data_IF_198770186128
#
_entry.id   IF_198770186128
#
_cell.length_a   1.000
_cell.length_b   1.000
_cell.length_c   1.000
_cell.angle_alpha   90.00
_cell.angle_beta   90.00
_cell.angle_gamma   90.00
#
_symmetry.space_group_name_H-M   'P 1'
#
loop_
_entity.id
_entity.type
_entity.pdbx_description
1 polymer ?
#
# COMPACT_ATOMS: atom_id res chain seq x y z
N UNK A 1 -3.96 1.84 5.62
CA UNK A 1 -2.67 2.70 4.20
C UNK A 1 -1.57 2.27 4.79
N UNK A 2 -0.78 2.06 4.15
CA UNK A 2 0.82 1.65 4.19
C UNK A 2 2.07 2.54 3.22
N UNK A 3 2.66 3.24 4.42
CA UNK A 3 3.81 4.20 4.03
C UNK A 3 5.00 4.01 3.92
N UNK A 4 5.61 4.48 3.96
CA UNK A 4 7.40 3.93 3.42
C UNK A 4 8.59 4.65 2.57
N UNK A 5 9.49 5.56 2.73
CA UNK A 5 10.44 5.97 2.13
C UNK A 5 10.78 4.17 1.53
N UNK A 6 11.54 5.15 0.07
CA UNK A 6 12.42 3.92 -0.53
C UNK A 6 13.93 4.12 0.02
N UNK A 7 14.63 3.00 0.18
CA UNK A 7 15.88 2.85 0.64
C UNK A 7 16.56 1.70 -0.15
N UNK A 8 17.66 2.53 -1.18
CA UNK A 8 18.43 1.57 -2.04
C UNK A 8 17.17 0.51 -3.26
N UNK A 9 16.12 0.88 -3.02
CA UNK A 9 15.41 0.61 -4.21
C UNK A 9 14.49 -0.18 -3.59
N UNK A 10 14.51 -0.50 -2.33
CA UNK A 10 13.60 -1.20 -1.25
C UNK A 10 12.82 -0.23 -0.14
N UNK A 11 11.54 -1.26 0.57
CA UNK A 11 11.13 -0.66 1.23
C UNK A 11 12.10 -0.39 2.76
N UNK A 12 11.33 0.61 3.22
CA UNK A 12 12.29 1.02 4.33
C UNK A 12 12.50 -0.44 5.55
N UNK A 13 12.80 -1.08 6.56
CA UNK A 13 13.37 -1.59 7.31
C UNK A 13 12.55 -1.87 8.41
N UNK A 14 11.53 -0.49 8.92
CA UNK A 14 10.35 -0.44 9.36
C UNK A 14 8.87 -0.76 8.82
N UNK A 15 8.84 -1.02 7.84
CA UNK A 15 8.26 -1.52 7.07
C UNK A 15 7.64 -2.95 6.96
N UNK A 16 9.38 -3.43 6.54
CA UNK A 16 9.78 -4.87 6.46
C UNK A 16 9.68 -5.42 7.61
N UNK A 17 9.69 -4.89 8.81
CA UNK A 17 9.53 -5.27 10.50
C UNK A 17 8.10 -5.37 10.26
N UNK A 18 7.43 -4.64 9.93
CA UNK A 18 5.65 -4.71 10.49
C UNK A 18 5.17 -5.74 9.15
N UNK A 19 5.83 -6.08 8.11
CA UNK A 19 5.38 -7.49 6.97
C UNK A 19 5.29 -8.63 8.03
N UNK A 20 7.21 -8.55 8.82
CA UNK A 20 7.50 -9.65 9.13
C UNK A 20 6.35 -10.17 10.27
N UNK A 21 5.87 -9.36 11.00
CA UNK A 21 5.04 -9.61 12.20
C UNK A 21 3.86 -10.11 11.69
N UNK A 22 3.45 -9.82 10.50
CA UNK A 22 2.28 -10.07 9.68
C UNK A 22 2.18 -11.60 9.48
N UNK A 23 3.23 -12.15 9.78
CA UNK A 23 2.94 -13.87 9.53
C UNK A 23 2.04 -14.42 10.55
N UNK A 24 1.29 -13.83 11.36
CA UNK A 24 0.84 -14.09 12.25
C UNK A 24 -0.60 -14.69 11.55
N UNK A 25 -0.70 -13.49 10.57
CA UNK A 25 -1.66 -13.41 9.97
C UNK A 25 -2.16 -14.89 8.63
N UNK A 26 -0.65 -15.18 8.53
CA UNK A 26 -1.32 -16.35 7.59
C UNK A 26 -1.22 -17.29 7.98
N UNK A 27 -0.23 -17.72 9.30
CA UNK A 27 -1.00 -18.93 9.82
C UNK A 27 -2.47 -18.62 10.71
N UNK A 28 -2.88 -17.84 10.89
CA UNK A 28 -4.28 -17.75 10.94
C UNK A 28 -5.19 -18.08 9.94
N UNK A 29 -5.11 -17.59 8.56
CA UNK A 29 -5.54 -18.25 6.65
C UNK A 29 -5.53 -19.95 7.58
N UNK A 30 -4.23 -19.97 7.61
CA UNK A 30 -4.19 -21.53 7.18
C UNK A 30 -4.82 -22.50 7.98
N UNK A 31 -4.69 -22.24 9.10
CA UNK A 31 -6.04 -22.81 10.15
C UNK A 31 -7.48 -22.71 9.95
N UNK A 32 -8.10 -21.66 9.31
CA UNK A 32 -9.39 -21.30 9.25
C UNK A 32 -9.71 -21.33 7.53
N UNK A 33 -9.29 -20.91 6.55
CA UNK A 33 -9.26 -20.80 5.08
C UNK A 33 -9.57 -19.22 5.02
N UNK A 34 -9.87 -18.63 6.31
CA UNK A 34 -9.97 -16.98 5.72
C UNK A 34 -9.10 -15.78 6.28
N UNK A 35 -8.37 -15.13 5.54
CA UNK A 35 -7.76 -14.25 6.38
C UNK A 35 -8.51 -13.44 7.48
N UNK A 36 -7.94 -13.03 8.61
CA UNK A 36 -8.32 -12.14 9.32
C UNK A 36 -8.68 -10.94 8.70
N UNK A 37 -7.70 -10.45 7.57
CA UNK A 37 -8.14 -9.09 6.73
C UNK A 37 -8.95 -9.02 5.77
N UNK A 38 -9.21 -10.24 5.34
CA UNK A 38 -10.78 -10.47 4.55
C UNK A 38 -11.59 -8.99 4.89
N UNK A 39 -12.00 -8.62 4.10
CA UNK A 39 -13.04 -7.00 4.23
C UNK A 39 -12.09 -5.67 4.60
N UNK A 40 -10.56 -5.60 4.11
CA UNK A 40 -9.92 -4.85 4.48
C UNK A 40 -9.79 -4.53 3.33
N UNK A 41 -9.22 -3.10 3.01
CA UNK A 41 -8.96 -2.65 2.05
C UNK A 41 -7.64 -1.76 2.20
N UNK A 42 -6.57 -1.82 1.47
CA UNK A 42 -5.38 -1.31 1.39
C UNK A 42 -4.70 -0.13 0.50
N UNK A 43 -4.14 0.74 0.68
CA UNK A 43 -3.57 1.64 -0.14
C UNK A 43 -2.45 2.19 0.40
N UNK A 44 -1.20 2.72 -0.17
CA UNK A 44 0.20 2.42 -0.25
C UNK A 44 0.92 4.00 -0.66
N UNK A 45 1.73 4.58 0.64
CA UNK A 45 2.29 5.65 0.16
C UNK A 45 3.92 5.47 -0.45
N UNK A 46 4.43 5.89 -1.32
CA UNK A 46 6.07 5.88 -1.04
C UNK A 46 6.53 7.06 -1.44
N UNK A 47 7.52 7.56 -0.82
CA UNK A 47 8.71 8.51 -0.89
C UNK A 47 9.28 8.06 -1.12
N UNK A 48 10.68 9.15 -2.23
CA UNK A 48 12.19 8.80 -2.35
C UNK A 48 12.68 10.12 -2.83
N UNK A 49 13.99 10.54 -2.61
CA UNK A 49 14.62 11.14 -3.53
C UNK A 49 15.03 10.88 -4.64
N UNK A 50 15.27 9.76 -5.22
CA UNK A 50 15.61 9.24 -6.41
C UNK A 50 15.11 7.49 -6.53
N UNK A 51 14.22 6.94 -7.93
CA UNK A 51 13.71 6.29 -8.19
C UNK A 51 13.18 4.78 -7.17
N UNK A 52 12.72 3.85 -7.87
CA UNK A 52 12.39 2.59 -7.18
C UNK A 52 10.51 3.11 -6.72
N UNK A 53 10.02 3.25 -6.88
CA UNK A 53 8.46 3.87 -6.93
C UNK A 53 7.69 2.16 -7.18
N UNK A 54 7.99 1.71 -8.51
CA UNK A 54 7.42 1.06 -9.06
C UNK A 54 7.50 -0.44 -8.77
N UNK A 55 9.02 -0.86 -8.07
CA UNK A 55 9.38 -1.62 -7.45
C UNK A 55 9.00 -2.07 -6.10
N UNK A 56 8.84 -0.97 -5.11
CA UNK A 56 8.59 -0.76 -3.90
C UNK A 56 7.11 -0.86 -3.97
N UNK A 57 6.31 -0.59 -4.49
CA UNK A 57 4.72 -0.15 -4.81
C UNK A 57 4.59 -1.92 -5.07
N UNK A 58 5.16 -2.14 -6.37
CA UNK A 58 4.58 -4.20 -6.65
C UNK A 58 5.02 -4.38 -5.17
N UNK A 59 6.14 -4.40 -4.99
CA UNK A 59 6.89 -5.89 -3.38
C UNK A 59 5.42 -5.23 -2.64
N UNK A 60 5.01 -4.17 -2.00
CA UNK A 60 3.95 -4.27 -0.77
C UNK A 60 2.97 -4.49 -1.15
N UNK A 61 2.15 -4.22 -2.96
CA UNK A 61 1.06 -4.69 -3.58
C UNK A 61 0.82 -6.32 -3.72
N UNK A 62 1.80 -6.97 -3.42
CA UNK A 62 2.10 -8.19 -3.67
C UNK A 62 1.87 -8.93 -2.21
N UNK A 63 2.72 -8.72 -1.36
CA UNK A 63 2.23 -8.61 0.27
C UNK A 63 1.13 -8.62 0.83
N UNK A 64 0.79 -7.29 0.41
CA UNK A 64 -1.04 -6.98 1.00
C UNK A 64 -1.85 -7.86 0.51
N UNK A 65 -2.14 -8.11 -1.01
CA UNK A 65 -2.79 -9.04 -1.66
C UNK A 65 -2.85 -10.49 -0.79
N UNK A 66 -1.42 -10.73 -0.63
CA UNK A 66 -1.43 -12.44 -0.08
C UNK A 66 -2.23 -12.48 1.50
N UNK A 67 -1.64 -11.50 2.43
CA UNK A 67 -2.30 -11.32 3.54
C UNK A 67 -3.72 -11.14 3.23
N UNK A 68 -4.50 -11.34 2.21
CA UNK A 68 -6.16 -10.95 2.26
C UNK A 68 -6.73 -9.11 2.31
N UNK A 69 -6.16 -8.62 1.78
CA UNK A 69 -6.68 -7.17 1.53
C UNK A 69 -7.08 -6.83 -0.01
N UNK A 70 -7.92 -6.41 -0.19
CA UNK A 70 -8.70 -5.54 -1.00
C UNK A 70 -7.28 -4.20 -1.98
N UNK A 71 -6.94 -4.53 -2.85
CA UNK A 71 -6.46 -3.04 -3.74
C UNK A 71 -7.10 -2.32 -4.97
N UNK A 72 -7.61 -1.57 -4.24
CA UNK A 72 -8.73 -0.68 -6.12
C UNK A 72 -7.64 -0.57 -7.05
N UNK A 73 -8.23 0.40 -7.96
CA UNK A 73 -7.56 0.89 -8.95
C UNK A 73 -6.52 2.01 -8.81
N UNK A 74 -5.16 2.56 -8.83
CA UNK A 74 -4.87 3.14 -8.51
C UNK A 74 -4.70 3.56 -6.46
N UNK A 75 -4.17 2.50 -6.16
CA UNK A 75 -4.22 2.28 -4.36
C UNK A 75 -3.15 3.12 -4.17
N UNK A 76 -2.05 3.50 -4.98
CA UNK A 76 -0.86 4.01 -4.26
C UNK A 76 -0.88 5.68 -5.04
N UNK A 77 -0.16 6.29 -4.09
CA UNK A 77 0.36 8.12 -3.92
C UNK A 77 1.56 7.93 -3.93
N UNK A 78 2.82 8.67 -4.93
CA UNK A 78 3.91 8.56 -4.30
C UNK A 78 4.77 9.38 -4.55
N UNK A 79 5.77 10.31 -4.50
CA UNK A 79 6.82 10.98 -4.94
C UNK A 79 8.21 10.40 -5.21
N UNK A 80 9.05 11.05 -6.05
CA UNK A 80 9.95 10.84 -6.16
C UNK A 80 10.72 12.61 -6.36
N UNK A 81 11.62 12.54 -6.15
CA UNK A 81 12.62 14.07 -6.63
C UNK A 81 13.51 13.48 -7.95
N UNK A 82 14.56 14.21 -8.49
CA UNK A 82 15.65 14.22 -9.45
C UNK A 82 16.11 13.35 -8.65
N UNK A 83 17.18 12.69 -9.88
CA UNK A 83 18.54 11.90 -9.42
C UNK A 83 19.88 12.90 -9.37
N UNK A 84 20.14 12.62 -7.82
CA UNK A 84 21.60 13.43 -7.74
C UNK A 84 21.09 14.52 -6.69
N UNK A 85 22.37 15.33 -6.08
CA UNK A 85 21.60 16.55 -5.49
C UNK A 85 21.16 17.59 -6.39
N UNK A 86 20.67 18.87 -5.44
CA UNK A 86 20.43 18.86 -3.96
C UNK A 86 19.13 18.28 -3.82
N UNK A 87 18.91 17.66 -2.76
CA UNK A 87 18.12 17.29 -1.85
C UNK A 87 16.94 17.79 -0.78
N UNK A 88 17.45 18.59 -0.42
CA UNK A 88 17.18 19.74 0.45
C UNK A 88 15.64 20.01 0.59
N UNK A 89 14.96 20.56 -0.97
CA UNK A 89 14.24 20.75 -1.06
C UNK A 89 12.74 19.80 -1.47
N UNK A 90 12.95 18.96 -1.95
CA UNK A 90 12.48 17.28 -2.09
C UNK A 90 11.20 17.51 -1.44
N UNK A 91 11.39 17.83 0.02
CA UNK A 91 10.10 18.15 0.93
C UNK A 91 8.76 19.37 0.51
N UNK A 92 9.47 20.40 0.26
CA UNK A 92 8.77 21.59 -0.59
C UNK A 92 8.26 21.19 -1.73
N UNK A 93 9.20 20.73 -3.00
CA UNK A 93 8.53 20.21 -3.96
C UNK A 93 7.66 18.94 -4.12
N UNK A 94 7.51 17.97 -2.83
CA UNK A 94 6.58 17.20 -3.25
C UNK A 94 5.08 17.51 -2.31
N UNK A 95 4.99 18.61 -1.60
CA UNK A 95 3.91 19.43 -1.32
C UNK A 95 3.20 19.78 -2.22
N UNK A 96 3.84 20.75 -3.44
CA UNK A 96 3.42 21.55 -4.28
C UNK A 96 3.22 21.05 -5.01
N UNK A 97 3.47 19.37 -5.34
CA UNK A 97 3.26 18.68 -6.33
C UNK A 97 1.98 18.43 -7.41
N UNK A 98 2.05 18.79 -8.19
CA UNK A 98 0.05 18.81 -8.64
C UNK A 98 -0.27 17.07 -9.05
N UNK A 99 1.44 16.36 -9.39
CA UNK A 99 0.50 15.07 -9.65
C UNK A 99 0.48 13.94 -8.45
N UNK A 100 1.36 14.26 -7.50
CA UNK A 100 1.67 13.62 -6.19
C UNK A 100 0.02 14.11 -5.71
N UNK A 101 -0.47 15.35 -5.52
CA UNK A 101 -2.09 15.66 -5.25
C UNK A 101 -2.83 14.63 -5.78
N UNK A 102 -3.00 14.94 -7.36
CA UNK A 102 -4.08 14.14 -7.78
C UNK A 102 -3.93 12.45 -7.42
N UNK A 103 -2.77 11.92 -7.25
CA UNK A 103 -2.67 10.59 -6.96
C UNK A 103 -3.40 10.70 -5.38
N UNK A 104 -3.06 11.09 -4.71
CA UNK A 104 -3.40 11.39 -3.35
C UNK A 104 -4.87 11.46 -3.04
N UNK A 105 -5.58 11.84 -4.10
CA UNK A 105 -7.55 12.20 -4.37
C UNK A 105 -7.93 11.21 -4.90
N UNK A 106 -6.92 10.93 -5.82
CA UNK A 106 -7.62 9.52 -6.52
C UNK A 106 -7.66 8.06 -5.42
N UNK A 107 -6.65 7.80 -4.69
CA UNK A 107 -6.51 6.81 -4.36
C UNK A 107 -7.31 7.27 -2.64
N UNK A 108 -7.25 8.27 -2.45
CA UNK A 108 -8.40 8.46 -1.26
C UNK A 108 -10.14 8.05 -1.89
N UNK A 109 -9.80 8.63 -3.24
CA UNK A 109 -11.67 8.19 -3.40
C UNK A 109 -11.87 6.31 -3.58
N UNK A 110 -10.87 5.83 -4.30
CA UNK A 110 -11.07 4.65 -4.83
C UNK A 110 -10.99 3.73 -3.56
N UNK A 111 -9.98 4.03 -2.25
CA UNK A 111 -10.14 2.93 -1.16
C UNK A 111 -11.59 3.53 -0.01
N UNK A 112 -12.02 4.41 -0.61
CA UNK A 112 -13.41 4.80 0.28
C UNK A 112 -14.39 4.11 -0.36
N UNK A 113 -14.60 4.21 -1.63
CA UNK A 113 -15.72 3.29 -2.31
C UNK A 113 -15.45 1.97 -2.57
N UNK A 114 -14.31 1.69 -2.28
CA UNK A 114 -14.30 -0.02 -2.51
C UNK A 114 -14.62 0.07 -1.20
N UNK A 115 -13.64 0.33 0.26
CA UNK A 115 -14.41 -0.10 1.74
C UNK A 115 -16.18 0.05 1.64
N UNK A 116 -16.47 0.83 1.42
CA UNK A 116 -18.17 1.24 0.83
C UNK A 116 -18.81 -0.20 0.47
N UNK A 117 -18.21 -0.57 -1.04
CA UNK A 117 -18.52 -1.95 -1.32
C UNK A 117 -18.14 -2.87 -0.80
N UNK A 118 -17.16 -3.38 -0.07
CA UNK A 118 -16.99 -4.22 0.15
C UNK A 118 -17.48 -4.67 1.86
N UNK A 119 -18.27 -3.47 2.43
CA UNK A 119 -18.66 -3.57 3.81
C UNK A 119 -20.39 -3.48 3.52
N UNK A 120 -21.09 -3.27 2.13
CA UNK A 120 -21.92 -4.07 1.74
C UNK A 120 -22.25 -4.97 1.60
N UNK A 121 -21.42 -5.88 0.73
CA UNK A 121 -21.29 -7.32 0.23
C UNK A 121 -20.33 -8.14 0.98
N UNK A 122 -20.06 -8.05 2.07
CA UNK A 122 -19.37 -8.75 3.00
C UNK A 122 -19.61 -10.41 2.97
N UNK A 123 -20.36 -10.54 3.10
CA UNK A 123 -21.13 -11.80 2.34
C UNK A 123 -20.53 -13.17 1.61
N UNK A 124 -20.43 -12.18 0.50
CA UNK A 124 -19.78 -12.25 -0.86
C UNK A 124 -18.20 -12.93 -1.05
N UNK A 125 -17.42 -12.53 -0.04
CA UNK A 125 -16.36 -12.24 0.79
C UNK A 125 -15.86 -13.23 1.79
N UNK A 126 -17.13 -13.46 2.17
CA UNK A 126 -16.83 -14.51 3.32
C UNK A 126 -16.70 -15.96 3.25
N UNK A 127 -16.80 -16.48 1.86
CA UNK A 127 -16.56 -18.14 1.89
C UNK A 127 -15.24 -18.81 1.97
N UNK A 128 -15.21 -19.68 2.67
CA UNK A 128 -14.13 -20.19 3.13
C UNK A 128 -13.62 -20.66 1.70
N UNK A 129 -12.16 -20.45 1.10
CA UNK A 129 -12.03 -21.35 0.09
C UNK A 129 -11.34 -22.63 -0.21
N UNK A 130 -12.04 -22.96 0.68
CA UNK A 130 -11.66 -24.86 1.07
C UNK A 130 -13.26 -25.54 1.10
#
# INVERSE_FOLDING_TARGET
VFATPIWWGQPSSLIQKVIERMDQVDNEYMMSGVSPLTHKVAGIVVTGHEDGIQHVVGTLANTLTWFGFALPPEMAAYWVGEAGPPMDQDAEKRRKNMTTNMMVMTMSQNLYRYAKIIKENKAMLSEKML
#
